data_IF_145323676445
#
_entry.id   IF_145323676445
#
_cell.length_a   1.000
_cell.length_b   1.000
_cell.length_c   1.000
_cell.angle_alpha   90.00
_cell.angle_beta   90.00
_cell.angle_gamma   90.00
#
_symmetry.space_group_name_H-M   'P 1'
#
loop_
_entity.id
_entity.type
_entity.pdbx_description
1 polymer ?
#
# COMPACT_ATOMS: atom_id res chain seq x y z
N UNK A 1 -20.91 81.92 -18.63
CA UNK A 1 -20.82 80.78 -17.39
C UNK A 1 -21.64 79.73 -17.93
N UNK A 2 -23.27 79.64 -18.76
CA UNK A 2 -23.77 78.54 -18.81
C UNK A 2 -22.96 77.47 -20.52
N UNK A 3 -22.28 78.04 -20.62
CA UNK A 3 -21.96 76.83 -21.98
C UNK A 3 -20.55 76.03 -22.02
N UNK A 4 -19.77 76.56 -21.09
CA UNK A 4 -18.38 75.80 -20.63
C UNK A 4 -18.97 74.58 -19.19
N UNK A 5 -20.26 74.52 -18.78
CA UNK A 5 -20.96 74.17 -17.55
C UNK A 5 -21.68 72.54 -18.98
N UNK A 6 -22.25 72.95 -19.21
CA UNK A 6 -22.42 72.13 -20.93
C UNK A 6 -21.88 71.26 -21.37
N UNK A 7 -20.56 71.57 -21.95
CA UNK A 7 -19.19 71.26 -22.29
C UNK A 7 -19.18 69.87 -21.16
N UNK A 8 -18.85 70.45 -20.15
CA UNK A 8 -18.32 69.17 -19.05
C UNK A 8 -18.97 68.39 -19.15
N UNK A 9 -20.74 68.46 -18.75
CA UNK A 9 -21.64 67.41 -19.00
C UNK A 9 -22.05 66.26 -19.60
N UNK A 10 -21.08 66.97 -21.19
CA UNK A 10 -21.24 66.27 -22.05
C UNK A 10 -19.73 65.40 -22.32
N UNK A 11 -19.09 66.03 -21.62
CA UNK A 11 -17.79 64.78 -21.64
C UNK A 11 -17.39 64.08 -20.08
N UNK A 12 -18.51 64.25 -19.35
CA UNK A 12 -18.62 63.60 -17.94
C UNK A 12 -19.48 61.95 -19.06
N UNK A 13 -20.57 62.10 -19.58
CA UNK A 13 -21.30 61.37 -19.98
C UNK A 13 -20.83 60.64 -21.15
N UNK A 14 -19.31 61.29 -21.98
CA UNK A 14 -18.70 60.23 -22.76
C UNK A 14 -17.76 59.28 -22.31
N UNK A 15 -16.84 59.39 -20.99
CA UNK A 15 -16.61 58.32 -20.26
C UNK A 15 -17.23 57.79 -19.55
N UNK A 16 -18.44 57.41 -19.46
CA UNK A 16 -18.83 56.49 -18.55
C UNK A 16 -19.80 55.78 -19.88
N UNK A 17 -19.54 55.64 -20.86
CA UNK A 17 -19.77 54.63 -22.15
C UNK A 17 -18.47 53.80 -22.25
N UNK A 18 -17.55 53.53 -21.62
CA UNK A 18 -16.48 52.86 -21.83
C UNK A 18 -16.72 51.59 -20.68
N UNK A 19 -16.64 50.47 -21.45
CA UNK A 19 -16.51 49.57 -21.67
C UNK A 19 -16.95 48.24 -20.20
N UNK A 20 -18.49 47.89 -20.20
CA UNK A 20 -18.39 46.42 -20.23
C UNK A 20 -18.44 45.46 -21.18
N UNK A 21 -16.79 45.47 -21.49
CA UNK A 21 -16.63 44.11 -22.14
C UNK A 21 -17.07 43.11 -21.08
N UNK A 22 -18.36 42.17 -21.14
CA UNK A 22 -18.48 41.21 -20.69
C UNK A 22 -17.62 40.44 -21.23
N UNK A 23 -15.99 40.25 -20.40
CA UNK A 23 -15.32 38.98 -20.67
C UNK A 23 -16.52 37.78 -21.14
N UNK A 24 -16.63 37.28 -21.95
CA UNK A 24 -17.46 35.56 -21.71
C UNK A 24 -16.05 34.91 -21.52
N UNK A 25 -16.06 34.69 -20.01
CA UNK A 25 -15.51 33.68 -19.50
C UNK A 25 -16.02 32.40 -20.30
N UNK A 26 -15.63 31.90 -21.14
CA UNK A 26 -16.13 31.19 -21.96
C UNK A 26 -16.04 29.62 -20.90
N UNK A 27 -16.78 30.19 -19.89
CA UNK A 27 -16.51 29.00 -18.65
C UNK A 27 -17.11 27.54 -19.80
N UNK A 28 -16.22 26.87 -20.33
CA UNK A 28 -15.89 25.76 -20.78
C UNK A 28 -16.73 24.56 -19.86
N UNK A 29 -18.02 24.27 -20.58
CA UNK A 29 -18.72 23.10 -20.27
C UNK A 29 -17.99 22.03 -20.00
N UNK A 30 -18.12 21.42 -18.60
CA UNK A 30 -17.18 20.18 -18.46
C UNK A 30 -17.75 19.30 -17.13
N UNK A 31 -17.48 17.80 -17.66
CA UNK A 31 -18.06 16.94 -16.55
C UNK A 31 -16.92 16.13 -15.94
N UNK A 32 -16.85 16.36 -14.55
CA UNK A 32 -15.91 15.90 -13.84
C UNK A 32 -16.23 13.97 -13.13
N UNK A 33 -15.24 13.08 -13.50
CA UNK A 33 -15.91 11.88 -13.22
C UNK A 33 -14.87 10.98 -12.35
N UNK A 34 -14.95 10.46 -11.50
CA UNK A 34 -14.31 9.22 -10.87
C UNK A 34 -14.29 8.19 -11.11
N UNK A 35 -13.18 7.01 -12.07
CA UNK A 35 -13.26 6.02 -12.73
C UNK A 35 -12.55 5.16 -11.57
N UNK A 36 -13.01 3.93 -11.29
CA UNK A 36 -12.46 2.67 -10.73
C UNK A 36 -11.70 1.32 -11.47
N UNK A 37 -10.42 0.82 -11.40
CA UNK A 37 -10.20 -0.36 -12.01
C UNK A 37 -9.25 -0.70 -10.87
N UNK A 38 -9.87 -2.45 -10.99
CA UNK A 38 -9.21 -3.85 -10.25
C UNK A 38 -8.83 -4.71 -11.38
N UNK A 39 -7.07 -5.07 -10.81
CA UNK A 39 -6.77 -6.65 -11.48
C UNK A 39 -5.82 -6.83 -10.26
N UNK A 40 -6.00 -8.24 -10.77
CA UNK A 40 -5.53 -9.19 -9.69
C UNK A 40 -4.63 -9.89 -10.12
N UNK A 41 -3.65 -10.97 -9.80
CA UNK A 41 -2.95 -11.34 -9.74
C UNK A 41 -2.57 -12.83 -8.87
N UNK A 42 -1.92 -13.76 -9.23
CA UNK A 42 -1.66 -14.76 -8.07
C UNK A 42 -0.19 -14.20 -7.32
N UNK A 43 0.07 -14.39 -6.07
CA UNK A 43 1.50 -13.98 -5.66
C UNK A 43 2.91 -14.36 -6.43
N UNK A 44 3.71 -13.67 -6.46
CA UNK A 44 4.96 -14.80 -6.71
C UNK A 44 5.95 -14.93 -5.46
N UNK A 45 5.73 -13.85 -4.42
CA UNK A 45 7.02 -13.79 -3.07
C UNK A 45 5.82 -14.07 -1.96
N UNK A 46 6.29 -14.61 -1.09
CA UNK A 46 6.21 -14.04 0.48
C UNK A 46 6.93 -13.32 1.18
N UNK A 47 6.82 -12.67 2.32
CA UNK A 47 7.12 -12.44 3.28
C UNK A 47 6.68 -12.59 4.37
N UNK A 48 8.27 -13.33 5.11
CA UNK A 48 8.12 -14.02 6.66
C UNK A 48 8.69 -12.82 7.26
N UNK A 49 8.07 -12.74 8.96
CA UNK A 49 9.52 -12.49 9.85
C UNK A 49 9.57 -13.51 10.90
N UNK A 50 10.83 -13.68 10.72
CA UNK A 50 11.53 -14.61 11.70
C UNK A 50 12.52 -14.64 12.53
N UNK A 51 12.71 -14.89 14.20
CA UNK A 51 13.83 -14.48 14.63
C UNK A 51 13.74 -15.90 15.80
N UNK A 52 14.45 -15.06 16.90
CA UNK A 52 14.56 -15.43 18.07
C UNK A 52 14.72 -14.66 19.49
N UNK A 53 13.80 -14.91 20.57
CA UNK A 53 13.67 -14.75 22.06
C UNK A 53 14.49 -15.54 22.73
N UNK A 54 15.75 -15.09 23.76
CA UNK A 54 16.89 -15.39 24.45
C UNK A 54 16.73 -15.32 25.80
N UNK A 55 16.62 -15.69 26.86
CA UNK A 55 17.20 -15.02 28.53
C UNK A 55 17.70 -15.34 29.03
N UNK A 56 18.74 -15.05 29.95
CA UNK A 56 19.93 -15.34 30.46
C UNK A 56 19.62 -14.57 31.42
N UNK A 57 20.83 -14.85 32.89
CA UNK A 57 21.15 -14.35 34.26
C UNK A 57 21.56 -12.61 33.66
N UNK A 58 22.31 -13.03 32.00
CA UNK A 58 23.16 -11.49 31.79
C UNK A 58 22.61 -11.21 30.66
N UNK A 59 22.61 -9.82 30.31
CA UNK A 59 22.53 -9.49 29.10
C UNK A 59 23.73 -10.26 28.20
N UNK A 60 24.94 -10.56 28.40
CA UNK A 60 25.92 -10.66 27.82
C UNK A 60 25.51 -12.19 27.51
N UNK A 61 25.06 -13.29 28.53
CA UNK A 61 24.66 -14.10 28.02
C UNK A 61 23.39 -14.97 27.71
N UNK A 62 22.69 -14.19 27.51
CA UNK A 62 21.25 -13.74 26.22
C UNK A 62 21.81 -13.70 25.26
N UNK A 63 22.13 -12.89 24.98
CA UNK A 63 23.13 -11.81 23.65
C UNK A 63 24.09 -13.21 23.05
N UNK A 64 24.94 -13.81 23.53
CA UNK A 64 25.87 -14.83 23.33
C UNK A 64 24.56 -16.12 22.65
N UNK A 65 23.49 -16.61 23.28
CA UNK A 65 22.80 -17.35 22.96
C UNK A 65 21.92 -17.01 21.99
N UNK A 66 21.54 -16.05 21.86
CA UNK A 66 20.61 -15.22 20.58
C UNK A 66 21.72 -15.34 19.45
N UNK A 67 22.86 -14.81 19.18
CA UNK A 67 23.49 -14.52 17.90
C UNK A 67 24.39 -16.00 17.36
N UNK A 68 24.39 -17.08 18.31
CA UNK A 68 24.21 -18.80 17.53
C UNK A 68 23.30 -18.82 16.88
N UNK A 69 22.09 -19.29 17.88
CA UNK A 69 20.56 -19.40 16.81
C UNK A 69 20.70 -18.46 15.75
N UNK A 70 20.50 -17.27 16.00
CA UNK A 70 20.37 -16.11 14.80
C UNK A 70 21.37 -16.76 13.64
N UNK A 71 22.88 -17.03 13.79
CA UNK A 71 23.77 -17.50 12.74
C UNK A 71 22.98 -18.61 12.04
N UNK A 72 22.60 -19.69 12.97
CA UNK A 72 22.29 -20.94 12.36
C UNK A 72 20.66 -20.22 11.50
N UNK A 73 20.21 -19.91 11.64
CA UNK A 73 19.03 -19.19 11.28
C UNK A 73 19.54 -18.25 9.43
N UNK A 74 20.66 -17.55 9.81
CA UNK A 74 21.49 -17.12 8.56
C UNK A 74 21.66 -17.95 7.87
N UNK A 75 22.26 -19.70 8.00
CA UNK A 75 23.17 -20.28 7.00
C UNK A 75 21.81 -21.22 6.61
N UNK A 76 20.43 -21.36 7.37
CA UNK A 76 19.74 -22.22 6.80
C UNK A 76 19.03 -21.06 5.79
N UNK A 77 18.89 -19.88 6.04
CA UNK A 77 18.21 -18.59 4.74
C UNK A 77 19.45 -19.09 3.43
N UNK A 78 20.01 -18.67 3.46
CA UNK A 78 21.59 -19.20 2.72
C UNK A 78 21.56 -20.27 2.30
N UNK A 79 21.65 -21.01 2.56
CA UNK A 79 21.05 -23.00 2.30
C UNK A 79 19.91 -23.07 1.49
N UNK A 80 19.19 -22.27 1.38
CA UNK A 80 18.03 -22.37 0.75
C UNK A 80 17.26 -21.07 -0.24
N UNK A 81 18.96 -20.55 -0.89
CA UNK A 81 19.62 -19.68 -1.60
C UNK A 81 18.15 -18.43 -1.95
N UNK A 82 18.02 -18.17 -0.48
CA UNK A 82 17.64 -16.62 -0.27
C UNK A 82 19.15 -16.01 -0.15
N UNK A 83 18.75 -14.42 -0.98
CA UNK A 83 20.13 -13.76 -1.17
C UNK A 83 19.94 -12.53 0.15
N UNK A 84 21.11 -12.37 0.47
CA UNK A 84 21.15 -11.20 1.74
C UNK A 84 20.25 -10.16 1.35
N UNK A 85 20.10 -9.41 0.09
CA UNK A 85 18.93 -8.69 -0.23
C UNK A 85 17.61 -8.70 0.47
N UNK A 86 17.51 -9.78 0.77
CA UNK A 86 16.12 -10.30 0.68
C UNK A 86 15.46 -10.72 2.34
N UNK A 87 16.77 -10.36 2.80
CA UNK A 87 16.96 -10.77 4.63
C UNK A 87 17.00 -9.71 4.98
N UNK A 88 16.46 -8.50 5.85
CA UNK A 88 16.74 -7.33 6.62
C UNK A 88 16.11 -7.93 8.10
N UNK A 89 17.37 -7.47 8.95
CA UNK A 89 16.74 -7.45 10.57
C UNK A 89 15.92 -6.44 10.69
N UNK A 90 14.69 -6.95 11.62
CA UNK A 90 13.71 -5.83 11.57
C UNK A 90 13.82 -5.23 13.14
N UNK A 91 14.32 -6.15 14.04
CA UNK A 91 14.29 -6.10 15.71
C UNK A 91 15.28 -6.26 16.00
N UNK A 92 15.98 -5.61 16.65
CA UNK A 92 17.37 -5.82 17.90
C UNK A 92 17.05 -5.16 19.23
N UNK A 93 16.44 -6.14 19.96
CA UNK A 93 16.32 -5.28 21.20
C UNK A 93 16.68 -6.10 22.70
N UNK A 94 17.29 -5.65 23.57
CA UNK A 94 17.99 -6.29 24.52
C UNK A 94 17.01 -5.57 26.38
N UNK A 95 16.58 -6.41 27.07
CA UNK A 95 15.66 -5.83 27.81
C UNK A 95 16.03 -6.82 29.08
N UNK A 96 15.63 -5.79 30.05
CA UNK A 96 15.60 -6.50 31.60
C UNK A 96 14.51 -7.26 31.84
N UNK A 97 14.26 -8.50 32.47
CA UNK A 97 13.35 -8.86 32.67
C UNK A 97 13.41 -8.86 34.91
N UNK A 98 11.85 -8.27 35.11
CA UNK A 98 11.84 -7.65 36.16
C UNK A 98 10.90 -8.85 37.06
N UNK A 99 10.90 -9.55 38.42
CA UNK A 99 10.48 -9.84 39.28
C UNK A 99 9.12 -9.00 39.06
N UNK A 100 7.97 -10.27 39.28
CA UNK A 100 6.40 -10.25 39.56
C UNK A 100 5.99 -10.90 40.83
N UNK A 101 5.19 -10.28 41.53
CA UNK A 101 4.77 -10.42 42.81
C UNK A 101 3.41 -11.30 42.11
N UNK A 102 3.04 -12.00 43.51
CA UNK A 102 1.62 -12.72 43.40
C UNK A 102 0.57 -12.27 42.39
N UNK A 103 0.52 -11.27 42.72
CA UNK A 103 -0.44 -10.10 41.90
C UNK A 103 -0.01 -9.76 40.71
N UNK A 104 1.20 -10.31 40.37
CA UNK A 104 1.22 -9.66 39.19
C UNK A 104 2.00 -8.44 38.62
N UNK A 105 2.25 -7.70 40.05
CA UNK A 105 3.06 -6.42 40.41
C UNK A 105 4.19 -6.12 39.62
N UNK A 106 5.05 -5.47 39.07
CA UNK A 106 6.31 -5.66 38.73
C UNK A 106 6.86 -4.93 39.93
N UNK A 107 7.84 -5.52 40.68
CA UNK A 107 9.14 -5.45 41.85
C UNK A 107 10.05 -4.54 40.51
N UNK A 108 10.63 -3.42 41.63
CA UNK A 108 12.04 -3.11 40.95
C UNK A 108 13.18 -3.95 41.57
N UNK A 109 12.93 -5.13 40.81
CA UNK A 109 14.31 -6.20 41.07
C UNK A 109 14.43 -6.91 39.55
N UNK A 110 15.45 -6.67 38.86
CA UNK A 110 16.02 -7.18 37.71
C UNK A 110 16.12 -8.65 38.24
N UNK A 111 15.59 -10.02 37.44
CA UNK A 111 15.78 -11.64 38.01
C UNK A 111 16.30 -11.84 36.39
N UNK A 112 16.61 -11.26 35.40
CA UNK A 112 17.28 -11.15 33.77
C UNK A 112 17.21 -10.83 33.07
N UNK A 113 17.99 -11.02 31.65
CA UNK A 113 17.54 -10.42 30.63
C UNK A 113 16.77 -11.15 29.16
N UNK A 114 16.18 -10.75 28.57
CA UNK A 114 15.98 -11.04 27.03
C UNK A 114 16.74 -10.54 25.98
N UNK A 115 17.00 -11.04 25.21
CA UNK A 115 17.48 -10.83 23.76
C UNK A 115 16.14 -11.01 22.76
N UNK A 116 15.79 -10.05 21.81
CA UNK A 116 14.79 -10.19 20.95
C UNK A 116 15.37 -9.70 19.41
N UNK A 117 15.68 -10.30 18.76
CA UNK A 117 16.21 -10.40 17.15
C UNK A 117 15.66 -11.14 16.08
N UNK A 118 15.03 -10.49 15.17
CA UNK A 118 14.06 -10.33 13.89
C UNK A 118 14.06 -9.87 12.90
N UNK A 119 14.34 -11.28 11.81
CA UNK A 119 14.82 -10.56 10.52
C UNK A 119 13.03 -10.52 9.28
N UNK A 120 13.01 -10.26 8.65
CA UNK A 120 12.05 -9.52 7.68
C UNK A 120 12.93 -11.04 6.59
N UNK A 121 12.36 -11.68 5.89
CA UNK A 121 12.75 -12.69 4.86
C UNK A 121 11.95 -12.41 3.88
N UNK A 122 11.74 -12.40 2.73
CA UNK A 122 11.72 -12.23 1.18
C UNK A 122 11.80 -13.65 0.80
N UNK A 123 10.48 -14.08 0.78
CA UNK A 123 10.95 -16.11 -0.20
C UNK A 123 10.30 -15.63 -1.84
N UNK A 124 11.24 -15.90 -2.22
CA UNK A 124 10.65 -15.72 -4.31
C UNK A 124 10.17 -17.19 -4.44
N UNK A 125 10.54 -18.08 -3.88
CA UNK A 125 9.91 -19.52 -4.40
C UNK A 125 8.88 -19.92 -3.48
N UNK A 126 7.63 -19.86 -3.99
CA UNK A 126 6.47 -19.83 -2.67
C UNK A 126 6.53 -21.89 -2.49
N UNK A 127 6.66 -22.58 -3.01
CA UNK A 127 7.28 -23.64 -3.23
C UNK A 127 8.03 -24.55 -2.41
N UNK A 128 8.98 -23.65 -1.67
CA UNK A 128 9.86 -23.53 -0.71
C UNK A 128 9.48 -23.06 0.73
N UNK A 129 8.26 -22.43 0.53
CA UNK A 129 8.24 -22.07 1.86
C UNK A 129 8.09 -22.40 3.02
N UNK A 130 7.20 -23.95 2.93
CA UNK A 130 6.92 -24.55 4.16
C UNK A 130 8.49 -25.30 4.59
N UNK A 131 9.33 -25.32 3.59
CA UNK A 131 10.62 -25.98 3.97
C UNK A 131 11.22 -25.23 4.60
N UNK A 132 11.15 -24.24 4.07
CA UNK A 132 12.30 -22.81 4.70
C UNK A 132 11.49 -22.60 6.43
N UNK A 133 10.15 -22.71 6.61
CA UNK A 133 9.52 -22.22 7.71
C UNK A 133 10.09 -23.17 8.88
N UNK A 134 9.54 -24.29 8.15
CA UNK A 134 9.96 -25.89 8.78
C UNK A 134 11.77 -25.74 9.24
N UNK A 135 12.51 -25.50 8.37
CA UNK A 135 13.78 -25.52 8.82
C UNK A 135 14.49 -24.36 10.01
N UNK A 136 13.66 -23.31 9.68
CA UNK A 136 14.41 -22.32 11.07
C UNK A 136 13.66 -22.19 12.09
N UNK A 137 12.49 -23.11 12.19
CA UNK A 137 12.16 -23.63 13.47
C UNK A 137 12.70 -24.70 13.82
N UNK A 138 13.37 -25.63 13.09
CA UNK A 138 14.48 -26.70 13.84
C UNK A 138 15.61 -25.99 13.78
N UNK A 139 16.24 -25.31 13.38
CA UNK A 139 17.32 -24.19 13.63
C UNK A 139 17.42 -23.04 15.30
N UNK A 140 16.22 -23.26 15.87
CA UNK A 140 15.66 -22.57 16.63
C UNK A 140 14.76 -21.43 16.86
N UNK A 141 14.54 -21.45 15.97
CA UNK A 141 13.40 -20.12 15.79
C UNK A 141 12.17 -19.94 16.42
N UNK A 142 11.93 -19.06 17.54
CA UNK A 142 10.90 -19.43 18.16
C UNK A 142 9.73 -18.74 18.59
N UNK A 143 10.14 -17.29 17.10
CA UNK A 143 9.28 -16.36 16.77
C UNK A 143 9.35 -16.37 14.91
N UNK A 144 8.22 -17.01 14.54
CA UNK A 144 7.73 -16.76 13.43
C UNK A 144 6.40 -16.21 13.30
N UNK A 145 6.18 -14.89 12.68
CA UNK A 145 5.13 -14.79 12.41
C UNK A 145 5.08 -13.83 11.11
N UNK A 146 3.48 -13.20 10.86
CA UNK A 146 3.66 -12.69 9.51
C UNK A 146 3.84 -12.85 8.20
N UNK A 147 3.33 -13.97 7.94
CA UNK A 147 3.74 -14.50 6.38
C UNK A 147 2.39 -13.56 5.93
N UNK A 148 2.93 -12.65 4.86
CA UNK A 148 2.09 -12.05 3.79
C UNK A 148 2.39 -12.01 2.19
N UNK A 149 1.79 -12.71 1.26
CA UNK A 149 2.06 -12.73 0.27
C UNK A 149 2.52 -11.31 -0.96
N UNK A 150 3.17 -11.38 -1.85
CA UNK A 150 2.77 -10.31 -2.04
C UNK A 150 3.44 -10.74 -3.90
N UNK A 151 3.36 -9.33 -5.23
CA UNK A 151 4.16 -9.59 -6.28
C UNK A 151 4.97 -8.42 -6.12
N UNK A 152 6.17 -9.07 -6.70
CA UNK A 152 7.68 -8.81 -6.46
C UNK A 152 7.74 -7.74 -7.43
N UNK A 153 6.84 -7.84 -8.92
CA UNK A 153 7.39 -6.61 -9.98
C UNK A 153 5.32 -6.70 -10.18
N UNK A 154 4.91 -5.53 -8.92
CA UNK A 154 3.28 -4.93 -9.79
C UNK A 154 3.22 -4.44 -10.62
N UNK A 155 3.86 -3.76 -10.90
CA UNK A 155 3.66 -2.33 -12.32
C UNK A 155 2.84 -2.89 -13.40
N UNK A 156 2.95 -3.91 -13.70
CA UNK A 156 2.01 -5.02 -14.68
C UNK A 156 0.37 -4.84 -14.40
N UNK A 157 0.16 -5.45 -13.85
CA UNK A 157 -1.34 -5.67 -12.80
C UNK A 157 -1.67 -4.23 -12.22
N UNK A 158 -1.29 -3.37 -11.43
CA UNK A 158 -1.22 -1.97 -11.55
C UNK A 158 -1.76 -1.09 -12.35
N UNK A 159 -0.52 -1.23 -14.05
CA UNK A 159 -1.05 -0.59 -15.11
C UNK A 159 -2.36 -1.24 -15.89
N UNK A 160 -2.62 -2.79 -15.47
CA UNK A 160 -3.91 -2.93 -16.05
C UNK A 160 -5.17 -2.37 -15.26
N UNK A 161 -5.27 -2.60 -14.03
CA UNK A 161 -5.92 -1.64 -13.26
C UNK A 161 -5.93 0.19 -13.61
N UNK A 162 -5.37 0.78 -13.91
CA UNK A 162 -5.10 2.37 -14.44
C UNK A 162 -5.62 1.87 -15.79
N UNK A 163 -5.52 0.94 -16.70
CA UNK A 163 -6.19 1.29 -17.96
C UNK A 163 -7.98 0.91 -17.97
N UNK A 164 -8.13 -0.02 -16.55
CA UNK A 164 -9.25 -0.11 -16.30
C UNK A 164 -10.45 1.10 -15.87
N UNK A 165 -9.61 1.73 -15.01
CA UNK A 165 -9.49 3.27 -14.58
C UNK A 165 -10.27 3.92 -15.28
N UNK A 166 -9.51 4.36 -16.63
CA UNK A 166 -10.05 5.21 -17.50
C UNK A 166 -10.80 4.67 -18.04
N UNK A 167 -11.09 3.29 -18.44
CA UNK A 167 -12.19 3.21 -19.65
C UNK A 167 -13.72 3.05 -18.99
N UNK A 168 -13.52 3.10 -17.29
CA UNK A 168 -14.62 3.48 -16.35
C UNK A 168 -15.05 4.65 -16.28
N UNK A 169 -13.92 5.44 -16.02
CA UNK A 169 -13.86 7.03 -16.27
C UNK A 169 -14.97 7.45 -17.48
N UNK A 170 -14.25 7.40 -18.66
CA UNK A 170 -15.09 7.26 -19.91
C UNK A 170 -16.13 7.04 -20.49
N UNK A 171 -16.41 5.53 -19.87
CA UNK A 171 -17.81 4.84 -19.91
C UNK A 171 -18.91 5.61 -19.02
N UNK A 172 -18.53 6.17 -17.66
CA UNK A 172 -19.92 7.09 -17.14
C UNK A 172 -19.87 8.26 -17.95
N UNK A 173 -18.54 8.85 -18.11
CA UNK A 173 -18.80 10.14 -18.79
C UNK A 173 -19.69 10.02 -20.29
N UNK A 174 -19.47 9.11 -20.84
CA UNK A 174 -20.33 9.12 -22.02
C UNK A 174 -22.10 8.95 -21.60
N UNK A 175 -22.15 8.15 -20.45
CA UNK A 175 -23.31 8.09 -20.18
C UNK A 175 -24.29 9.33 -19.72
N UNK A 176 -23.08 9.63 -18.75
CA UNK A 176 -24.09 10.96 -18.20
C UNK A 176 -24.28 12.02 -19.33
N UNK A 177 -23.20 12.57 -20.02
CA UNK A 177 -23.30 13.29 -21.12
C UNK A 177 -24.29 13.34 -22.10
N UNK A 178 -24.99 12.00 -22.68
CA UNK A 178 -25.94 11.27 -23.07
C UNK A 178 -27.14 11.60 -22.94
N UNK A 179 -27.21 11.06 -21.47
CA UNK A 179 -28.30 11.45 -20.70
C UNK A 179 -28.65 12.84 -20.55
N UNK A 180 -27.94 13.65 -20.45
CA UNK A 180 -28.14 14.80 -20.97
C UNK A 180 -28.40 16.07 -21.91
N UNK A 181 -28.29 15.04 -23.38
CA UNK A 181 -28.50 15.53 -24.15
C UNK A 181 -26.74 16.15 -24.94
N UNK A 182 -26.31 15.84 -24.44
CA UNK A 182 -24.71 16.18 -24.35
C UNK A 182 -23.67 14.65 -25.27
N UNK A 183 -22.74 14.98 -25.82
CA UNK A 183 -21.44 14.46 -25.82
C UNK A 183 -20.41 14.84 -25.08
N UNK A 184 -19.28 13.91 -24.78
CA UNK A 184 -18.07 13.93 -24.33
C UNK A 184 -17.38 14.54 -25.26
N UNK A 185 -16.44 15.77 -24.93
CA UNK A 185 -15.60 16.43 -26.06
C UNK A 185 -13.96 15.43 -25.62
N UNK A 186 -13.04 16.79 -25.73
CA UNK A 186 -11.58 16.20 -25.14
C UNK A 186 -11.39 16.42 -23.82
N UNK A 187 -10.26 15.64 -23.74
CA UNK A 187 -10.11 15.15 -22.12
C UNK A 187 -9.49 16.39 -21.56
N UNK A 188 -9.90 16.82 -20.48
CA UNK A 188 -9.19 18.12 -19.95
C UNK A 188 -8.01 17.87 -19.13
N UNK A 189 -8.35 16.78 -18.07
CA UNK A 189 -7.38 16.75 -17.14
C UNK A 189 -7.49 14.95 -16.91
N UNK A 190 -6.47 14.31 -15.94
CA UNK A 190 -6.42 13.28 -16.01
C UNK A 190 -5.64 13.46 -14.61
N UNK A 191 -6.46 12.76 -13.16
CA UNK A 191 -5.69 12.76 -11.99
C UNK A 191 -5.43 11.41 -11.34
N UNK A 192 -4.36 10.91 -11.24
CA UNK A 192 -4.45 9.56 -10.37
C UNK A 192 -5.03 9.84 -8.37
N UNK A 193 -5.75 9.46 -8.18
CA UNK A 193 -6.11 9.75 -7.04
C UNK A 193 -5.76 8.74 -5.74
N UNK A 194 -5.82 7.42 -5.67
CA UNK A 194 -5.22 6.58 -5.56
C UNK A 194 -4.60 5.34 -5.89
N UNK A 195 -4.17 4.39 -5.49
CA UNK A 195 -3.35 2.89 -5.73
C UNK A 195 -3.73 2.25 -4.58
N UNK A 196 -4.85 1.72 -4.55
CA UNK A 196 -4.55 0.62 -2.82
C UNK A 196 -3.99 -0.54 -3.35
N UNK A 197 -3.00 -0.81 -2.31
CA UNK A 197 -2.50 -1.87 -2.47
C UNK A 197 -3.57 -3.36 -1.86
N UNK A 198 -3.14 -4.35 -2.07
CA UNK A 198 -3.75 -5.62 -1.51
C UNK A 198 -3.30 -5.77 0.07
N UNK A 199 -4.78 -5.69 0.35
CA UNK A 199 -4.52 -5.74 1.99
C UNK A 199 -4.76 -7.72 2.45
N UNK A 200 -3.86 -8.08 3.47
CA UNK A 200 -3.91 -9.87 3.53
C UNK A 200 -5.47 -9.62 3.82
N UNK A 201 -6.36 -10.21 3.30
CA UNK A 201 -7.79 -10.89 3.46
C UNK A 201 -7.47 -11.71 3.85
N UNK A 202 -7.66 -12.25 5.36
CA UNK A 202 -7.75 -13.79 5.90
C UNK A 202 -8.86 -14.46 5.23
N UNK A 203 -8.78 -15.02 4.04
CA UNK A 203 -9.66 -16.11 3.74
C UNK A 203 -9.18 -17.68 4.58
N UNK A 204 -9.90 -17.50 5.34
CA UNK A 204 -10.04 -18.76 6.14
C UNK A 204 -10.80 -19.90 5.07
N UNK A 205 -9.80 -20.63 3.89
CA UNK A 205 -10.26 -21.71 3.62
C UNK A 205 -9.82 -22.66 4.63
N UNK A 206 -10.90 -23.64 5.00
CA UNK A 206 -10.76 -25.14 6.02
C UNK A 206 -10.64 -25.86 4.83
N UNK A 207 -9.19 -26.21 4.81
CA UNK A 207 -8.74 -27.50 3.84
C UNK A 207 -8.92 -28.67 4.94
N UNK A 208 -9.32 -30.00 4.36
CA UNK A 208 -9.47 -31.20 5.00
C UNK A 208 -7.81 -31.68 5.15
N UNK A 209 -7.11 -31.06 6.34
CA UNK A 209 -5.69 -31.62 6.50
C UNK A 209 -5.79 -33.27 6.62
N UNK A 210 -5.71 -33.91 5.25
CA UNK A 210 -4.23 -35.08 5.01
C UNK A 210 -3.13 -34.86 5.09
N UNK A 211 -2.25 -35.94 6.14
CA UNK A 211 -1.07 -35.63 6.42
C UNK A 211 -0.17 -35.20 5.34
N UNK A 212 0.29 -33.46 5.40
CA UNK A 212 0.95 -32.93 4.88
C UNK A 212 2.46 -32.77 5.57
N UNK A 213 3.86 -33.36 5.20
CA UNK A 213 5.10 -33.20 5.69
C UNK A 213 6.10 -31.36 5.85
N UNK A 214 5.02 -30.85 5.51
CA UNK A 214 5.30 -29.48 5.24
C UNK A 214 3.95 -28.21 6.08
N UNK A 215 4.43 -27.21 6.25
CA UNK A 215 3.21 -26.45 6.76
C UNK A 215 2.54 -25.92 5.19
N UNK A 216 1.05 -26.47 5.20
CA UNK A 216 0.50 -25.73 3.98
C UNK A 216 0.11 -24.43 4.06
N UNK A 217 0.05 -23.47 3.07
CA UNK A 217 0.15 -22.52 2.32
C UNK A 217 -0.80 -22.35 1.47
N UNK A 218 -1.73 -21.17 1.83
CA UNK A 218 -3.12 -20.56 0.45
C UNK A 218 -2.33 -19.08 0.19
N UNK A 219 -2.04 -18.98 -0.79
CA UNK A 219 -1.59 -18.06 -1.03
C UNK A 219 -2.37 -16.56 -1.70
N UNK A 220 -3.92 -17.18 -2.07
CA UNK A 220 -5.10 -16.78 -2.61
C UNK A 220 -4.53 -15.66 -3.92
N UNK A 221 -4.92 -14.72 -3.99
CA UNK A 221 -4.77 -13.26 -5.26
C UNK A 221 -4.50 -11.86 -4.77
N UNK A 222 -4.22 -10.99 -5.30
CA UNK A 222 -3.56 -10.02 -5.09
C UNK A 222 -4.19 -8.93 -5.72
N UNK A 223 -5.34 -8.50 -5.28
CA UNK A 223 -6.21 -7.55 -6.15
C UNK A 223 -5.73 -5.97 -6.10
N UNK A 224 -5.22 -5.51 -6.70
CA UNK A 224 -5.22 -4.01 -6.95
C UNK A 224 -5.96 -3.07 -7.58
N UNK A 225 -6.41 -1.83 -6.77
CA UNK A 225 -7.51 -1.18 -6.83
C UNK A 225 -6.92 0.32 -7.33
N UNK A 226 -6.79 1.22 -8.30
CA UNK A 226 -6.99 2.59 -8.77
C UNK A 226 -7.98 3.20 -8.97
N UNK A 227 -7.76 4.17 -8.33
CA UNK A 227 -9.24 5.41 -8.24
C UNK A 227 -8.53 6.71 -9.25
N UNK A 228 -9.19 6.94 -10.62
CA UNK A 228 -8.46 8.19 -11.62
C UNK A 228 -10.14 9.33 -11.30
N UNK A 229 -9.35 10.35 -11.48
CA UNK A 229 -10.65 11.24 -11.52
C UNK A 229 -10.41 12.08 -13.05
N UNK A 230 -11.15 11.72 -13.56
CA UNK A 230 -10.85 12.76 -15.08
C UNK A 230 -12.16 13.16 -15.61
N UNK A 231 -11.51 14.37 -16.51
CA UNK A 231 -12.52 16.14 -16.68
C UNK A 231 -12.57 16.03 -18.31
N UNK A 232 -13.86 15.91 -18.64
CA UNK A 232 -13.93 15.97 -20.26
C UNK A 232 -14.40 17.57 -20.13
N UNK A 233 -14.16 18.08 -21.69
CA UNK A 233 -14.99 19.39 -22.05
C UNK A 233 -16.57 18.34 -22.47
N UNK A 234 -17.61 19.04 -22.24
CA UNK A 234 -18.77 18.68 -23.06
C UNK A 234 -19.50 19.71 -24.47
N UNK A 235 -20.02 19.06 -25.45
CA UNK A 235 -20.58 19.32 -26.21
C UNK A 235 -21.20 19.24 -26.93
N UNK A 236 -22.40 19.97 -27.78
CA UNK A 236 -24.08 19.55 -27.91
C UNK A 236 -23.53 18.42 -29.14
N UNK A 237 -24.90 17.75 -28.65
CA UNK A 237 -25.23 16.41 -29.69
C UNK A 237 -25.82 17.00 -30.96
N UNK A 238 -25.47 17.03 -31.81
CA UNK A 238 -25.56 17.62 -33.36
C UNK A 238 -26.63 16.79 -33.67
#
# INVERSE_FOLDING_TARGET
MNRLRTILFILVILLISSSTALASDGSQRTITVNGQGKASAPPDMATIETGVVTHGVTAIEALSENNQIMGRIMDILIGHKIPEKDIQTSILNVAPEYKQDERGRVEDKIIGYSVRNQVQVRVRNLNDLGQVIDALVRAGSNQVSGISFGIDDSAKVINQARERAVADARSRAELYARSAGLNIGKIIAINEQSVEWPRAQGAYRTYNLEAVSSVPVATGEQEYNVTIQMIFSLEDSE
#
